data_IF_843189437223
#
_entry.id   IF_843189437223
#
_cell.length_a   1.000
_cell.length_b   1.000
_cell.length_c   1.000
_cell.angle_alpha   90.00
_cell.angle_beta   90.00
_cell.angle_gamma   90.00
#
_symmetry.space_group_name_H-M   'P 1'
#
loop_
_entity.id
_entity.type
_entity.pdbx_description
1 polymer ?
#
# COMPACT_ATOMS: atom_id res chain seq x y z
N UNK A 1 -61.95 31.11 37.08
CA UNK A 1 -61.80 29.07 36.37
C UNK A 1 -61.55 28.90 35.21
N UNK A 2 -62.00 29.88 34.03
CA UNK A 2 -61.56 29.52 32.72
C UNK A 2 -60.81 29.56 32.20
N UNK A 3 -59.66 31.04 32.78
CA UNK A 3 -58.55 31.30 32.07
C UNK A 3 -57.63 30.34 32.27
N UNK A 4 -57.54 30.12 33.82
CA UNK A 4 -56.39 28.89 34.23
C UNK A 4 -56.12 27.64 33.61
N UNK A 5 -57.47 26.98 32.35
CA UNK A 5 -57.62 25.99 32.04
C UNK A 5 -56.47 26.07 30.13
N UNK A 6 -56.99 27.04 30.12
CA UNK A 6 -56.33 27.76 28.45
C UNK A 6 -54.53 27.19 28.77
N UNK A 7 -54.28 28.31 30.35
CA UNK A 7 -52.64 28.53 30.41
C UNK A 7 -52.11 26.82 30.28
N UNK A 8 -52.98 26.08 31.04
CA UNK A 8 -52.83 24.33 31.27
C UNK A 8 -52.54 23.47 29.43
N UNK A 9 -53.28 23.66 28.85
CA UNK A 9 -53.29 23.33 27.27
C UNK A 9 -52.15 24.19 26.53
N UNK A 10 -51.86 24.85 27.22
CA UNK A 10 -50.95 25.83 25.74
C UNK A 10 -49.04 25.20 26.79
N UNK A 11 -49.11 24.81 27.74
CA UNK A 11 -48.02 24.46 28.27
C UNK A 11 -47.95 22.41 27.88
N UNK A 12 -48.85 21.85 26.98
CA UNK A 12 -48.44 20.64 27.00
C UNK A 12 -48.38 20.21 25.86
N UNK A 13 -47.44 21.59 24.76
CA UNK A 13 -47.45 21.23 23.33
C UNK A 13 -45.65 21.34 23.36
N UNK A 14 -44.93 21.21 24.28
CA UNK A 14 -43.32 21.42 24.02
C UNK A 14 -42.64 19.92 24.11
N UNK A 15 -43.61 18.77 24.22
CA UNK A 15 -42.96 17.06 24.24
C UNK A 15 -43.36 16.53 22.64
N UNK A 16 -42.91 16.84 21.89
CA UNK A 16 -43.42 16.54 20.46
C UNK A 16 -41.87 16.98 19.72
N UNK A 17 -40.61 16.30 20.87
CA UNK A 17 -39.72 15.79 20.25
C UNK A 17 -39.75 15.00 18.72
N UNK A 18 -39.54 15.87 17.76
CA UNK A 18 -39.59 15.69 16.46
C UNK A 18 -37.91 15.22 16.40
N UNK A 19 -37.78 13.87 16.68
CA UNK A 19 -36.90 13.39 15.76
C UNK A 19 -35.99 13.79 14.98
N UNK A 20 -35.27 15.15 14.59
CA UNK A 20 -34.79 16.14 13.89
C UNK A 20 -34.28 14.86 12.99
N UNK A 21 -34.42 15.11 11.56
CA UNK A 21 -33.44 13.94 10.47
C UNK A 21 -32.04 13.81 10.91
N UNK A 22 -31.43 13.13 10.96
CA UNK A 22 -29.57 12.89 10.75
C UNK A 22 -29.47 12.44 9.26
N UNK A 23 -28.65 13.15 8.33
CA UNK A 23 -28.00 12.71 7.39
C UNK A 23 -26.63 12.90 7.30
N UNK A 24 -25.93 11.75 7.47
CA UNK A 24 -23.98 11.68 7.39
C UNK A 24 -23.67 11.36 6.06
N UNK A 25 -23.02 12.83 6.00
CA UNK A 25 -21.91 13.00 4.35
C UNK A 25 -20.49 11.68 5.17
N UNK A 26 -19.96 11.74 4.00
CA UNK A 26 -18.30 11.42 4.19
C UNK A 26 -17.34 12.36 3.72
N UNK A 27 -16.67 13.22 4.67
CA UNK A 27 -15.74 13.84 4.40
C UNK A 27 -14.23 13.63 4.52
N UNK A 28 -13.66 13.81 3.15
CA UNK A 28 -12.13 13.26 2.82
C UNK A 28 -11.23 14.05 3.10
N UNK A 29 -10.21 13.28 3.92
CA UNK A 29 -9.28 14.53 4.08
C UNK A 29 -7.92 13.93 4.14
N UNK A 30 -7.06 14.60 3.43
CA UNK A 30 -5.63 14.09 3.14
C UNK A 30 -4.59 13.50 4.59
N UNK A 31 -4.31 12.61 5.17
CA UNK A 31 -3.08 12.48 6.13
C UNK A 31 -2.35 11.70 5.83
N UNK A 32 -0.99 12.55 6.47
CA UNK A 32 0.76 11.96 6.01
C UNK A 32 0.90 10.91 7.33
N UNK A 33 1.80 9.94 7.01
CA UNK A 33 2.14 9.31 7.62
C UNK A 33 3.24 8.20 7.04
N UNK A 34 3.81 7.89 8.48
CA UNK A 34 4.90 6.44 7.43
C UNK A 34 4.18 5.08 7.32
N UNK A 35 4.36 4.58 6.31
CA UNK A 35 3.91 2.95 5.83
C UNK A 35 5.37 2.12 6.85
N UNK A 36 5.44 1.02 7.44
CA UNK A 36 6.50 0.63 8.30
C UNK A 36 6.73 -0.38 7.38
N UNK A 37 8.57 -0.86 7.13
CA UNK A 37 8.71 -1.50 6.14
C UNK A 37 8.91 -3.08 7.15
N UNK A 38 8.66 -3.76 6.08
CA UNK A 38 8.30 -5.55 6.32
C UNK A 38 9.48 -5.79 7.34
N UNK A 39 10.48 -5.47 7.05
CA UNK A 39 12.26 -5.92 7.67
C UNK A 39 12.07 -4.78 9.18
N UNK A 40 12.66 -5.06 10.23
CA UNK A 40 13.27 -4.01 11.29
C UNK A 40 14.25 -4.24 11.34
N UNK A 41 15.49 -3.24 11.00
CA UNK A 41 16.72 -2.53 11.30
C UNK A 41 16.56 -2.02 12.26
N UNK A 42 17.89 -1.75 13.35
CA UNK A 42 18.39 -0.94 14.63
C UNK A 42 19.01 0.00 13.76
N UNK A 43 18.25 1.61 14.55
CA UNK A 43 18.84 2.78 13.77
C UNK A 43 19.83 2.99 13.44
N UNK A 44 21.09 2.32 14.48
CA UNK A 44 22.13 2.34 14.40
C UNK A 44 23.01 1.68 13.36
N UNK A 45 22.28 1.22 12.70
CA UNK A 45 22.55 -0.25 11.44
C UNK A 45 22.10 0.25 9.93
N UNK A 46 21.41 1.41 9.98
CA UNK A 46 20.47 2.11 8.92
C UNK A 46 21.01 2.74 7.76
N UNK A 47 22.50 1.72 7.21
CA UNK A 47 23.75 2.62 6.50
C UNK A 47 23.59 1.57 5.48
N UNK A 48 23.59 2.31 4.26
CA UNK A 48 23.03 1.44 2.62
C UNK A 48 24.17 1.59 2.01
N UNK A 49 24.35 0.93 0.81
CA UNK A 49 24.73 1.26 -0.71
C UNK A 49 24.11 0.41 -1.80
N UNK A 50 24.47 1.06 -3.20
CA UNK A 50 23.21 0.66 -3.90
C UNK A 50 24.37 0.90 -5.35
N UNK A 51 24.57 -0.51 -5.87
CA UNK A 51 25.42 -0.99 -6.91
C UNK A 51 24.75 -1.39 -7.46
N UNK A 52 24.51 -0.09 -8.98
CA UNK A 52 24.17 -0.51 -10.08
C UNK A 52 25.45 -1.37 -11.55
N UNK A 53 25.10 -2.39 -11.89
CA UNK A 53 26.08 -2.85 -12.88
C UNK A 53 25.41 -4.35 -13.78
N UNK A 54 26.18 -4.53 -15.25
CA UNK A 54 25.47 -5.27 -16.29
C UNK A 54 25.53 -4.44 -17.55
N UNK A 55 24.86 -4.35 -18.26
CA UNK A 55 24.53 -4.26 -19.54
C UNK A 55 24.53 -2.44 -19.50
N UNK A 56 25.28 -1.43 -20.12
CA UNK A 56 25.34 0.14 -19.38
C UNK A 56 24.41 0.67 -20.30
N UNK A 57 23.96 0.12 -21.90
CA UNK A 57 22.42 0.75 -22.09
C UNK A 57 21.52 0.72 -21.73
N UNK A 58 21.35 -0.29 -19.88
CA UNK A 58 19.82 -0.47 -19.69
C UNK A 58 20.33 0.30 -18.29
N UNK A 59 21.33 0.09 -17.87
CA UNK A 59 21.77 0.42 -16.36
C UNK A 59 21.49 2.14 -16.25
N UNK A 60 22.02 2.94 -17.25
CA UNK A 60 21.30 4.36 -17.32
C UNK A 60 22.51 5.08 -16.78
N UNK A 61 22.43 6.53 -16.88
CA UNK A 61 23.28 6.99 -15.78
C UNK A 61 22.62 7.84 -14.57
N UNK A 62 23.33 7.74 -13.74
CA UNK A 62 23.52 8.05 -12.18
C UNK A 62 21.74 7.21 -11.95
N UNK A 63 21.26 6.19 -12.09
CA UNK A 63 20.28 5.15 -11.43
C UNK A 63 20.30 4.93 -10.18
N UNK A 64 21.68 4.36 -10.06
CA UNK A 64 21.57 4.62 -8.58
C UNK A 64 21.32 5.77 -7.41
N UNK A 65 21.29 6.82 -7.49
CA UNK A 65 21.22 8.13 -7.04
C UNK A 65 19.18 8.00 -7.13
N UNK A 66 18.40 7.70 -7.86
CA UNK A 66 17.33 7.37 -8.09
C UNK A 66 16.90 6.28 -6.84
N UNK A 67 17.15 5.37 -6.43
CA UNK A 67 16.98 4.25 -5.59
C UNK A 67 17.83 4.71 -4.10
N UNK A 68 16.62 4.62 -3.30
CA UNK A 68 16.92 5.31 -2.01
C UNK A 68 16.12 4.85 -1.28
N UNK A 69 16.25 4.47 0.05
CA UNK A 69 15.66 3.69 1.27
C UNK A 69 15.23 5.43 2.06
N UNK A 70 13.85 5.11 2.33
CA UNK A 70 13.57 6.66 3.49
C UNK A 70 13.98 6.05 4.88
N UNK A 71 14.76 6.84 5.79
CA UNK A 71 14.82 6.75 7.02
C UNK A 71 16.05 5.74 7.04
N UNK A 72 17.16 5.74 6.13
CA UNK A 72 18.44 5.02 5.88
C UNK A 72 19.49 5.88 5.69
N UNK A 73 20.66 5.97 5.18
CA UNK A 73 22.13 6.23 5.18
C UNK A 73 22.34 6.19 3.99
N UNK A 74 22.44 6.51 2.93
CA UNK A 74 23.34 6.32 1.57
C UNK A 74 25.15 6.28 2.09
N UNK A 75 25.54 4.98 2.21
CA UNK A 75 27.05 5.42 2.60
C UNK A 75 27.69 4.67 1.25
N UNK A 76 29.13 5.44 0.82
CA UNK A 76 29.96 4.67 -0.09
C UNK A 76 30.83 3.48 0.65
N UNK A 77 31.36 3.74 1.86
CA UNK A 77 32.17 2.67 2.45
C UNK A 77 31.38 2.03 4.08
N UNK A 78 31.79 0.51 4.20
CA UNK A 78 31.31 0.33 4.82
C UNK A 78 30.08 -0.02 5.17
N UNK A 79 28.95 -0.31 4.28
CA UNK A 79 27.90 -0.33 4.35
C UNK A 79 27.31 -1.46 5.27
N UNK A 80 25.96 -1.47 6.26
CA UNK A 80 25.52 -2.60 6.56
C UNK A 80 24.79 -3.59 5.48
N UNK A 81 23.91 -2.86 5.20
CA UNK A 81 23.38 -3.20 3.88
C UNK A 81 23.79 -2.84 2.42
N UNK A 82 23.35 -3.82 1.60
CA UNK A 82 23.95 -3.35 -0.07
C UNK A 82 22.30 -3.79 -0.82
N UNK A 83 22.18 -3.40 -1.85
CA UNK A 83 21.68 -3.70 -2.97
C UNK A 83 22.28 -3.70 -4.53
N UNK A 84 22.29 -4.74 -4.85
CA UNK A 84 22.88 -4.89 -5.91
C UNK A 84 21.33 -5.09 -6.95
N UNK A 85 21.85 -4.46 -8.47
CA UNK A 85 21.09 -4.46 -9.25
C UNK A 85 21.60 -4.83 -10.31
N UNK A 86 21.59 -5.80 -10.85
CA UNK A 86 22.22 -6.14 -12.00
C UNK A 86 21.20 -6.58 -13.89
N UNK A 87 21.95 -5.19 -14.26
CA UNK A 87 20.91 -5.34 -15.84
C UNK A 87 21.67 -6.76 -16.99
N UNK A 88 20.69 -6.82 -17.13
CA UNK A 88 21.10 -7.93 -18.39
C UNK A 88 20.73 -7.66 -19.68
N UNK A 89 20.33 -8.38 -20.59
CA UNK A 89 19.95 -7.55 -21.82
C UNK A 89 18.79 -7.48 -22.36
N UNK A 90 18.76 -6.80 -23.21
CA UNK A 90 17.16 -6.65 -24.20
C UNK A 90 16.86 -7.43 -25.45
N UNK A 91 16.50 -8.39 -25.43
CA UNK A 91 16.35 -9.10 -26.15
C UNK A 91 14.43 -9.23 -27.34
N UNK A 92 15.29 -8.44 -28.10
CA UNK A 92 14.03 -8.64 -29.44
C UNK A 92 13.52 -9.74 -29.74
N UNK A 93 12.41 -10.12 -29.71
CA UNK A 93 11.57 -10.80 -29.88
C UNK A 93 11.53 -11.17 -31.39
N UNK A 94 10.98 -12.87 -31.73
CA UNK A 94 10.66 -12.99 -33.24
C UNK A 94 9.23 -13.00 -33.88
N UNK A 95 9.04 -11.98 -34.90
CA UNK A 95 7.90 -11.89 -35.62
C UNK A 95 7.07 -13.29 -35.29
N UNK A 96 5.65 -13.31 -34.90
CA UNK A 96 5.09 -14.44 -34.95
C UNK A 96 3.13 -13.72 -35.65
N UNK A 97 3.15 -14.98 -36.40
CA UNK A 97 1.70 -14.67 -37.16
C UNK A 97 0.62 -15.02 -36.70
N UNK A 98 -0.40 -14.64 -36.10
CA UNK A 98 -1.28 -14.97 -35.50
C UNK A 98 -2.64 -14.79 -36.99
N UNK A 99 -3.49 -15.65 -36.94
CA UNK A 99 -4.31 -16.03 -38.15
C UNK A 99 -5.76 -16.45 -37.71
N UNK A 100 -6.52 -15.76 -37.54
CA UNK A 100 -8.31 -15.58 -37.14
C UNK A 100 -9.27 -15.98 -37.99
N UNK A 101 -10.04 -17.20 -38.30
CA UNK A 101 -10.94 -16.98 -39.36
C UNK A 101 -12.21 -16.24 -38.43
N UNK A 102 -13.30 -15.45 -38.83
CA UNK A 102 -14.17 -14.78 -38.66
C UNK A 102 -15.01 -15.29 -39.51
N UNK A 103 -16.51 -16.09 -39.21
CA UNK A 103 -17.63 -16.37 -39.55
C UNK A 103 -18.57 -15.68 -39.77
N UNK A 104 -19.31 -14.71 -40.19
CA UNK A 104 -20.63 -14.42 -40.56
C UNK A 104 -21.87 -15.15 -40.64
N UNK A 105 -22.75 -15.58 -39.67
CA UNK A 105 -23.74 -16.74 -40.09
C UNK A 105 -25.11 -15.91 -40.08
N UNK A 106 -26.44 -16.72 -40.94
CA UNK A 106 -27.06 -16.07 -41.09
C UNK A 106 -28.18 -16.44 -39.90
N UNK A 107 -29.85 -15.45 -39.69
CA UNK A 107 -30.22 -16.28 -38.70
C UNK A 107 -30.80 -17.32 -38.47
N UNK A 108 -30.49 -18.32 -38.77
CA UNK A 108 -30.61 -20.24 -39.10
C UNK A 108 -29.36 -20.27 -38.87
N UNK A 109 -28.31 -19.55 -38.19
CA UNK A 109 -26.86 -20.12 -38.04
C UNK A 109 -26.34 -20.58 -38.98
N UNK A 110 -26.02 -20.40 -40.17
CA UNK A 110 -25.56 -21.04 -41.52
C UNK A 110 -24.52 -20.18 -41.91
N UNK A 111 -23.48 -20.40 -41.99
CA UNK A 111 -22.14 -19.51 -42.57
C UNK A 111 -22.15 -18.80 -43.91
N UNK A 112 -22.45 -17.47 -44.07
CA UNK A 112 -22.64 -17.17 -45.30
C UNK A 112 -21.20 -16.39 -45.64
N UNK A 113 -20.31 -16.09 -44.86
CA UNK A 113 -19.10 -15.40 -45.34
C UNK A 113 -18.14 -15.63 -44.17
N UNK A 114 -16.98 -16.13 -44.73
CA UNK A 114 -15.79 -16.43 -43.90
C UNK A 114 -14.58 -15.41 -44.15
N UNK A 115 -14.17 -14.91 -43.18
CA UNK A 115 -13.08 -13.94 -43.75
C UNK A 115 -11.81 -14.13 -42.89
N UNK A 116 -10.73 -14.39 -43.00
CA UNK A 116 -9.22 -14.64 -42.49
C UNK A 116 -8.83 -13.08 -42.17
N UNK A 117 -8.49 -13.38 -41.05
CA UNK A 117 -7.99 -12.15 -40.52
C UNK A 117 -6.25 -11.87 -39.57
N UNK A 118 -5.39 -11.49 -40.25
CA UNK A 118 -3.93 -11.74 -39.60
C UNK A 118 -3.40 -10.92 -38.91
N UNK A 119 -2.81 -11.34 -38.12
CA UNK A 119 -1.94 -9.97 -37.25
C UNK A 119 -0.55 -10.27 -37.20
N UNK A 120 0.61 -9.80 -37.08
CA UNK A 120 1.62 -10.20 -36.38
C UNK A 120 2.08 -9.82 -35.18
N UNK A 121 2.30 -10.73 -34.22
CA UNK A 121 3.24 -9.84 -32.84
C UNK A 121 4.30 -10.33 -32.31
N UNK A 122 4.68 -9.61 -31.49
CA UNK A 122 6.54 -10.06 -31.51
C UNK A 122 6.59 -9.17 -29.55
N UNK A 123 7.28 -10.51 -28.83
CA UNK A 123 7.77 -10.11 -27.28
C UNK A 123 8.94 -10.23 -27.32
N UNK A 124 9.26 -8.72 -26.73
CA UNK A 124 10.86 -8.49 -26.36
C UNK A 124 10.59 -8.79 -24.79
N UNK A 125 12.16 -8.67 -24.57
CA UNK A 125 12.06 -9.05 -23.18
C UNK A 125 13.30 -8.58 -22.50
N UNK A 126 13.34 -7.57 -21.18
CA UNK A 126 14.53 -7.07 -20.96
C UNK A 126 14.71 -8.10 -19.73
N UNK A 127 15.96 -8.42 -19.25
CA UNK A 127 16.21 -8.81 -18.31
C UNK A 127 17.21 -8.15 -16.87
N UNK A 128 17.02 -8.71 -15.67
CA UNK A 128 17.94 -8.36 -15.13
C UNK A 128 17.68 -9.25 -13.52
N UNK A 129 18.31 -8.48 -12.50
CA UNK A 129 18.10 -8.93 -11.12
C UNK A 129 18.40 -8.25 -10.21
N UNK A 130 17.69 -8.11 -8.65
CA UNK A 130 18.31 -7.48 -7.55
C UNK A 130 18.26 -8.68 -6.69
N UNK A 131 19.63 -8.48 -6.13
CA UNK A 131 19.91 -8.50 -4.56
C UNK A 131 20.28 -7.86 -3.36
N UNK A 132 19.84 -8.49 -2.47
CA UNK A 132 19.87 -7.86 -1.21
C UNK A 132 20.84 -8.34 -0.03
N UNK A 133 21.61 -7.59 0.10
CA UNK A 133 22.89 -8.37 1.23
C UNK A 133 22.33 -7.83 2.44
N UNK A 134 22.28 -8.41 3.63
CA UNK A 134 21.83 -7.66 5.17
C UNK A 134 21.00 -8.39 6.08
N UNK A 135 20.35 -7.51 6.56
CA UNK A 135 19.23 -8.40 7.84
C UNK A 135 18.16 -9.01 7.03
N UNK A 136 17.63 -9.90 7.91
CA UNK A 136 16.63 -10.02 6.85
C UNK A 136 15.80 -10.56 9.19
N UNK A 137 15.04 -9.52 9.36
CA UNK A 137 14.32 -9.79 10.34
C UNK A 137 12.68 -9.28 10.09
N UNK A 138 12.53 -10.29 9.66
CA UNK A 138 10.50 -10.13 8.80
C UNK A 138 9.65 -10.24 10.48
N UNK A 139 8.43 -8.52 10.27
CA UNK A 139 7.74 -8.88 11.06
C UNK A 139 6.86 -10.54 10.28
N UNK A 140 6.81 -11.17 11.66
CA UNK A 140 6.16 -12.19 11.45
C UNK A 140 4.74 -12.30 10.99
N UNK A 141 4.31 -13.26 10.10
CA UNK A 141 3.05 -13.45 9.67
C UNK A 141 1.96 -14.30 10.67
N UNK A 142 0.89 -13.35 11.14
CA UNK A 142 -0.16 -14.49 11.95
C UNK A 142 -0.36 -14.76 10.85
N UNK A 143 -0.61 -16.62 11.14
CA UNK A 143 -1.09 -17.69 10.58
C UNK A 143 -2.52 -17.65 10.68
N UNK A 144 -3.69 -18.48 9.96
CA UNK A 144 -4.58 -18.81 10.60
C UNK A 144 -4.07 -20.23 10.89
N UNK A 145 -5.13 -20.98 11.98
CA UNK A 145 -4.67 -22.30 12.57
C UNK A 145 -3.88 -23.13 10.89
N UNK A 146 -4.79 -23.22 9.90
CA UNK A 146 -4.64 -24.33 8.73
C UNK A 146 -3.41 -24.05 8.57
N UNK A 147 -3.02 -22.72 8.43
CA UNK A 147 -1.64 -22.37 7.69
C UNK A 147 -0.53 -22.57 8.67
N UNK A 148 -0.48 -22.40 9.85
CA UNK A 148 0.24 -23.16 11.41
C UNK A 148 0.57 -24.32 11.14
N UNK A 149 -0.65 -25.39 10.69
CA UNK A 149 -0.86 -26.84 10.54
C UNK A 149 0.20 -26.99 9.26
N UNK A 150 -0.02 -26.63 8.50
CA UNK A 150 0.69 -26.36 7.22
C UNK A 150 2.12 -26.21 6.95
N UNK A 151 2.65 -25.13 7.82
CA UNK A 151 4.21 -24.46 8.09
C UNK A 151 4.53 -25.71 8.94
N UNK A 152 4.30 -26.52 9.58
CA UNK A 152 4.45 -27.45 10.78
C UNK A 152 5.00 -28.72 9.88
N UNK A 153 3.94 -29.16 9.21
CA UNK A 153 4.15 -30.06 8.31
C UNK A 153 5.46 -29.91 6.95
N UNK A 154 5.52 -28.66 6.77
CA UNK A 154 6.53 -28.37 6.09
C UNK A 154 8.08 -28.39 6.12
N UNK A 155 8.28 -27.95 7.76
CA UNK A 155 9.25 -27.67 8.88
C UNK A 155 9.62 -29.09 8.76
N UNK A 156 8.85 -30.24 9.23
CA UNK A 156 9.26 -31.51 9.24
C UNK A 156 9.64 -32.50 7.72
N UNK A 157 8.83 -32.02 6.87
CA UNK A 157 9.46 -33.08 5.66
C UNK A 157 11.05 -31.96 5.42
N UNK A 158 11.36 -30.49 5.87
CA UNK A 158 12.67 -30.20 5.41
C UNK A 158 13.66 -31.16 6.77
N UNK A 159 13.20 -31.21 7.71
CA UNK A 159 14.17 -31.84 8.88
C UNK A 159 14.26 -33.20 8.55
N UNK A 160 13.00 -34.09 7.66
CA UNK A 160 13.13 -35.31 7.23
C UNK A 160 14.26 -35.39 6.15
N UNK A 161 14.06 -34.35 5.03
CA UNK A 161 15.22 -34.41 3.84
C UNK A 161 16.68 -34.32 4.36
N UNK A 162 16.61 -32.96 5.53
CA UNK A 162 18.10 -33.33 6.01
C UNK A 162 18.67 -34.01 6.67
N UNK A 163 17.78 -34.86 7.43
CA UNK A 163 18.12 -36.23 8.26
C UNK A 163 18.62 -37.44 7.82
N UNK A 164 17.69 -37.34 6.12
CA UNK A 164 18.00 -38.43 5.10
C UNK A 164 19.25 -38.23 4.73
N UNK A 165 19.76 -36.77 3.94
CA UNK A 165 20.53 -36.49 3.48
C UNK A 165 21.97 -36.49 4.12
N UNK A 166 21.79 -36.42 6.23
CA UNK A 166 23.26 -36.48 6.98
C UNK A 166 23.36 -38.09 7.25
N UNK A 167 22.19 -38.76 7.05
CA UNK A 167 21.80 -40.36 7.21
C UNK A 167 23.03 -40.60 5.68
N UNK A 168 22.63 -40.30 4.19
CA UNK A 168 23.38 -40.94 3.56
C UNK A 168 24.69 -40.07 3.09
N UNK A 169 25.16 -39.58 3.61
CA UNK A 169 26.51 -38.63 3.85
C UNK A 169 27.20 -39.37 4.92
N UNK A 170 26.78 -39.77 6.13
CA UNK A 170 27.55 -40.89 7.35
C UNK A 170 27.72 -42.21 6.60
N UNK A 171 27.03 -42.73 5.74
CA UNK A 171 26.67 -44.18 5.70
C UNK A 171 27.69 -44.85 4.37
N UNK A 172 28.14 -43.62 3.66
CA UNK A 172 28.84 -43.70 2.69
C UNK A 172 30.47 -43.24 3.00
N UNK A 173 31.36 -43.94 3.09
CA UNK A 173 32.55 -44.13 2.87
C UNK A 173 33.87 -43.32 2.11
N UNK A 174 33.18 -43.11 1.15
CA UNK A 174 33.70 -41.73 -0.15
C UNK A 174 33.33 -40.48 -0.45
N UNK A 175 32.16 -40.24 0.65
CA UNK A 175 31.95 -38.80 1.10
C UNK A 175 31.99 -38.05 2.35
N UNK A 176 32.62 -39.23 2.98
CA UNK A 176 33.51 -38.36 4.35
C UNK A 176 34.60 -37.00 4.22
N UNK A 177 35.00 -36.91 2.67
CA UNK A 177 36.05 -35.61 2.63
C UNK A 177 35.33 -35.41 0.75
N UNK A 178 34.28 -35.11 0.61
CA UNK A 178 33.79 -34.63 -0.46
C UNK A 178 33.46 -33.11 -0.30
N UNK A 179 34.47 -31.93 -0.45
CA UNK A 179 34.11 -31.05 0.07
C UNK A 179 32.70 -30.21 0.06
N UNK A 180 31.94 -30.15 0.46
CA UNK A 180 30.44 -29.59 0.28
C UNK A 180 31.18 -27.85 0.10
N UNK A 181 30.53 -28.00 -1.70
CA UNK A 181 30.08 -26.61 -1.78
C UNK A 181 29.84 -27.03 -3.36
N UNK A 182 28.90 -27.08 -3.16
CA UNK A 182 28.07 -26.64 -4.30
C UNK A 182 27.94 -24.78 -4.76
N UNK A 183 28.56 -24.76 -5.35
CA UNK A 183 28.88 -22.89 -5.93
C UNK A 183 27.74 -22.28 -5.35
N UNK A 184 27.63 -22.10 -4.75
CA UNK A 184 26.35 -21.30 -4.45
C UNK A 184 27.51 -19.77 -5.05
N UNK A 185 27.18 -18.89 -5.64
CA UNK A 185 27.61 -17.92 -6.34
C UNK A 185 27.88 -16.97 -4.86
N UNK A 186 29.11 -16.90 -4.26
CA UNK A 186 29.81 -16.33 -3.48
C UNK A 186 30.67 -15.29 -3.92
N UNK A 187 30.29 -14.44 -4.87
CA UNK A 187 30.38 -12.72 -4.44
C UNK A 187 30.60 -12.36 -3.95
N UNK A 188 32.05 -12.34 -3.57
CA UNK A 188 32.50 -11.62 -2.34
C UNK A 188 32.11 -10.06 -1.59
N UNK A 189 31.52 -9.81 -1.32
CA UNK A 189 31.02 -8.86 -0.29
C UNK A 189 31.07 -9.48 1.76
N UNK A 190 32.04 -9.24 2.09
CA UNK A 190 31.96 -9.49 3.59
C UNK A 190 31.62 -9.76 4.09
N UNK A 191 31.01 -11.14 3.65
CA UNK A 191 30.54 -12.31 5.26
C UNK A 191 29.17 -11.66 5.62
N UNK A 192 28.37 -11.15 4.61
CA UNK A 192 26.90 -10.68 4.93
C UNK A 192 25.98 -11.94 4.18
N UNK A 193 25.14 -12.62 4.51
CA UNK A 193 23.67 -13.74 3.95
C UNK A 193 23.17 -12.85 3.01
N UNK A 194 22.65 -13.12 2.03
CA UNK A 194 21.86 -12.58 1.19
C UNK A 194 20.00 -12.77 1.66
N UNK A 195 19.54 -11.49 1.93
CA UNK A 195 18.37 -11.06 2.34
C UNK A 195 17.29 -11.66 1.68
N UNK A 196 17.61 -11.26 0.37
CA UNK A 196 16.41 -11.24 -0.70
C UNK A 196 16.97 -11.41 -2.16
N UNK A 197 16.33 -11.90 -3.16
CA UNK A 197 16.64 -12.01 -4.64
C UNK A 197 15.21 -11.83 -5.56
N UNK A 198 15.53 -11.46 -6.45
CA UNK A 198 14.38 -11.14 -7.46
C UNK A 198 14.90 -10.90 -8.82
N UNK A 199 14.17 -11.58 -9.92
CA UNK A 199 14.24 -11.02 -11.29
C UNK A 199 13.87 -9.73 -11.23
N UNK A 200 14.44 -8.67 -12.07
CA UNK A 200 13.61 -7.72 -12.42
C UNK A 200 13.48 -7.93 -14.16
N UNK A 201 13.29 -9.08 -14.90
CA UNK A 201 12.79 -9.25 -16.20
C UNK A 201 11.78 -8.41 -16.60
N UNK A 202 11.27 -7.84 -17.74
CA UNK A 202 9.79 -7.41 -18.07
C UNK A 202 9.93 -7.57 -19.51
N UNK A 203 8.69 -8.35 -19.70
CA UNK A 203 8.05 -8.49 -20.98
C UNK A 203 7.24 -7.75 -21.98
N UNK A 204 7.60 -7.00 -23.25
CA UNK A 204 7.16 -5.92 -23.41
C UNK A 204 6.27 -6.62 -25.20
N UNK A 205 4.87 -6.38 -25.29
CA UNK A 205 4.19 -6.78 -26.20
C UNK A 205 3.94 -5.92 -27.22
N UNK A 206 4.53 -6.27 -28.77
CA UNK A 206 3.50 -5.22 -29.74
C UNK A 206 3.18 -5.70 -30.84
N UNK A 207 1.93 -5.80 -30.87
CA UNK A 207 1.14 -6.18 -32.40
C UNK A 207 0.30 -4.95 -33.49
N UNK A 208 0.53 -5.37 -34.59
CA UNK A 208 0.17 -4.68 -35.61
C UNK A 208 -1.88 -4.68 -35.65
N UNK A 209 -2.11 -3.94 -36.14
CA UNK A 209 -3.62 -4.24 -36.41
C UNK A 209 -4.24 -5.33 -37.06
N UNK A 210 -5.56 -5.68 -37.02
CA UNK A 210 -6.07 -6.95 -37.84
C UNK A 210 -6.31 -6.49 -39.17
N UNK A 211 -5.12 -7.61 -40.16
CA UNK A 211 -5.67 -6.98 -41.56
C UNK A 211 -6.78 -8.27 -42.39
N UNK A 212 -7.06 -8.31 -43.79
CA UNK A 212 -7.80 -9.34 -44.59
C UNK A 212 -6.16 -10.16 -45.11
N UNK A 213 -5.05 -9.64 -45.19
CA UNK A 213 -4.21 -9.85 -45.96
C UNK A 213 -2.80 -10.00 -44.83
N UNK A 214 -2.13 -11.10 -45.34
CA UNK A 214 -1.16 -11.51 -44.11
C UNK A 214 0.09 -10.56 -44.59
N UNK A 215 -0.02 -10.33 -45.76
CA UNK A 215 1.16 -9.39 -46.36
C UNK A 215 0.89 -7.73 -45.80
N UNK A 216 -0.53 -7.43 -45.66
CA UNK A 216 -0.62 -5.65 -45.59
C UNK A 216 -0.18 -5.89 -43.81
N UNK A 217 -0.22 -6.67 -42.69
CA UNK A 217 -0.09 -7.07 -41.52
C UNK A 217 1.46 -6.80 -41.36
N UNK A 218 2.14 -7.88 -42.49
CA UNK A 218 3.80 -7.73 -42.26
C UNK A 218 4.42 -6.33 -42.53
N UNK A 219 3.62 -5.93 -43.45
CA UNK A 219 3.95 -4.48 -43.81
C UNK A 219 3.76 -3.16 -42.89
N UNK A 220 3.03 -3.26 -42.02
CA UNK A 220 2.92 -2.61 -40.71
C UNK A 220 3.96 -3.12 -39.62
N UNK A 221 4.09 -4.42 -39.95
CA UNK A 221 5.15 -4.98 -38.66
C UNK A 221 6.34 -4.54 -39.22
N UNK A 222 6.74 -4.69 -40.07
CA UNK A 222 8.24 -4.27 -40.67
C UNK A 222 8.39 -2.80 -40.35
N UNK A 223 7.25 -2.10 -40.47
CA UNK A 223 7.78 -0.18 -40.59
C UNK A 223 7.67 0.31 -38.97
N UNK A 224 6.80 -0.71 -38.18
CA UNK A 224 6.62 -0.16 -36.78
C UNK A 224 7.12 -0.75 -35.59
N UNK A 225 7.31 -2.35 -35.82
CA UNK A 225 8.09 -3.28 -34.87
C UNK A 225 9.41 -2.55 -33.89
N UNK A 226 10.16 -1.96 -35.17
CA UNK A 226 11.56 -1.54 -34.71
C UNK A 226 11.36 -0.45 -33.56
N UNK A 227 10.68 0.90 -33.97
CA UNK A 227 10.26 1.77 -33.09
C UNK A 227 9.77 1.42 -31.84
N UNK A 228 8.62 0.30 -31.89
CA UNK A 228 8.35 -0.39 -30.71
C UNK A 228 9.12 -1.02 -29.81
N UNK A 229 10.08 -1.62 -30.27
CA UNK A 229 11.11 -2.24 -29.38
C UNK A 229 12.13 -1.40 -28.97
N UNK A 230 12.54 -0.20 -29.75
CA UNK A 230 13.41 0.98 -28.93
C UNK A 230 12.65 1.58 -27.74
N UNK A 231 11.20 2.19 -27.99
CA UNK A 231 10.50 2.57 -27.05
C UNK A 231 10.42 1.66 -25.96
N UNK A 232 10.42 0.05 -25.97
CA UNK A 232 10.04 -1.13 -24.87
C UNK A 232 11.26 -0.99 -24.25
N UNK A 233 12.49 -0.51 -25.14
CA UNK A 233 14.07 -0.75 -24.24
C UNK A 233 13.59 0.53 -23.50
N UNK A 234 14.25 1.67 -23.93
CA UNK A 234 13.46 3.23 -22.99
C UNK A 234 12.67 3.31 -21.89
N UNK A 235 11.74 2.51 -21.95
CA UNK A 235 10.87 2.58 -21.17
C UNK A 235 11.31 1.47 -19.94
N UNK A 236 12.18 0.19 -20.44
CA UNK A 236 12.63 -0.59 -19.19
C UNK A 236 13.49 0.73 -18.20
N UNK A 237 14.71 1.00 -18.85
CA UNK A 237 15.88 2.12 -18.85
C UNK A 237 15.44 2.79 -17.59
N UNK A 238 14.18 3.78 -18.47
CA UNK A 238 13.47 5.24 -17.30
C UNK A 238 13.01 4.30 -16.08
N UNK A 239 12.36 3.36 -16.04
CA UNK A 239 11.24 2.72 -14.85
C UNK A 239 11.70 1.97 -13.75
N UNK A 240 13.03 1.17 -14.09
CA UNK A 240 13.25 -0.06 -13.51
C UNK A 240 13.88 0.23 -12.04
N UNK A 241 14.39 1.81 -11.77
CA UNK A 241 15.15 2.36 -10.90
C UNK A 241 13.87 2.29 -10.06
N UNK A 242 12.56 3.05 -10.39
CA UNK A 242 11.03 3.55 -9.30
C UNK A 242 11.00 2.17 -8.95
N UNK A 243 10.87 0.73 -9.60
CA UNK A 243 10.28 -0.49 -9.06
C UNK A 243 11.38 -1.20 -8.26
N UNK A 244 12.73 -1.13 -8.20
CA UNK A 244 13.65 -1.20 -7.40
C UNK A 244 13.67 -1.07 -6.44
N UNK A 245 13.47 0.91 -6.61
CA UNK A 245 13.06 2.10 -5.22
C UNK A 245 11.83 1.68 -4.55
N UNK A 246 10.44 1.40 -5.00
CA UNK A 246 9.29 0.76 -4.35
C UNK A 246 9.37 -0.40 -3.78
N UNK A 247 10.19 -1.35 -4.47
CA UNK A 247 10.06 -2.59 -3.72
C UNK A 247 10.81 -2.88 -2.67
N UNK A 248 12.07 -1.97 -2.33
CA UNK A 248 13.40 -2.04 -1.04
C UNK A 248 12.44 -1.21 -0.02
N UNK A 249 12.00 -0.21 -0.71
CA UNK A 249 11.37 0.34 0.40
C UNK A 249 10.25 -0.18 1.14
N UNK A 250 9.51 -1.44 0.28
CA UNK A 250 8.39 -1.69 1.22
C UNK A 250 9.24 -2.82 2.03
N UNK A 251 10.53 -3.19 1.95
CA UNK A 251 11.16 -3.91 2.57
C UNK A 251 11.81 -3.97 3.71
N UNK A 252 12.20 -2.73 3.62
CA UNK A 252 13.00 -1.69 4.34
C UNK A 252 13.10 -0.07 4.77
N UNK A 253 12.17 0.76 4.19
CA UNK A 253 11.98 2.21 4.34
C UNK A 253 10.92 2.63 4.76
N UNK A 254 10.87 3.37 5.96
CA UNK A 254 10.01 4.05 6.35
C UNK A 254 9.24 5.28 5.40
N UNK A 255 8.99 4.37 4.36
CA UNK A 255 8.18 5.13 3.42
C UNK A 255 6.99 6.13 4.14
N UNK A 256 6.76 7.97 3.35
CA UNK A 256 5.92 8.26 3.28
C UNK A 256 4.52 7.76 3.10
N UNK A 257 3.17 7.99 3.36
CA UNK A 257 2.19 7.63 2.76
C UNK A 257 0.95 8.35 3.03
N UNK A 258 0.72 8.96 2.09
CA UNK A 258 -0.39 10.01 2.07
C UNK A 258 -1.81 9.37 1.45
N UNK A 259 -2.81 9.06 2.62
CA UNK A 259 -3.56 8.32 2.74
C UNK A 259 -4.81 9.26 2.58
N UNK A 260 -5.68 9.27 2.15
CA UNK A 260 -7.44 9.76 1.41
C UNK A 260 -8.41 9.58 2.58
N UNK A 261 -8.41 9.57 3.57
CA UNK A 261 -9.14 9.22 4.72
C UNK A 261 -10.45 9.99 4.83
N UNK A 262 -11.44 8.78 5.36
CA UNK A 262 -12.98 8.86 5.83
C UNK A 262 -13.24 9.32 6.86
N UNK A 263 -13.57 10.97 7.16
CA UNK A 263 -14.55 11.17 8.43
C UNK A 263 -15.94 11.36 7.70
N UNK A 264 -16.87 11.98 8.88
CA UNK A 264 -18.36 11.76 9.03
C UNK A 264 -18.59 13.10 9.06
N UNK A 265 -19.56 13.54 8.55
CA UNK A 265 -20.21 14.92 8.36
C UNK A 265 -21.68 15.14 8.94
N UNK A 266 -22.29 16.41 9.15
CA UNK A 266 -23.74 15.94 9.20
C UNK A 266 -23.99 17.04 7.89
N UNK A 267 -24.96 16.59 7.48
CA UNK A 267 -26.05 17.57 6.42
C UNK A 267 -26.61 17.98 6.89
N UNK A 268 -27.18 17.47 7.59
CA UNK A 268 -28.47 17.81 8.08
C UNK A 268 -28.58 19.31 8.87
N UNK A 269 -28.29 20.80 7.51
CA UNK A 269 -28.69 21.80 7.88
C UNK A 269 -29.47 22.39 8.98
N UNK A 270 -30.72 21.90 8.98
CA UNK A 270 -31.84 22.50 10.24
C UNK A 270 -31.92 21.68 11.64
N UNK A 271 -30.59 20.78 11.38
CA UNK A 271 -30.20 20.16 12.89
C UNK A 271 -29.53 20.95 13.91
N UNK A 272 -29.80 21.39 15.33
CA UNK A 272 -29.66 22.06 16.16
C UNK A 272 -27.54 22.24 15.88
N UNK A 273 -27.64 20.61 16.33
CA UNK A 273 -25.85 20.26 15.96
C UNK A 273 -25.37 20.94 14.60
N UNK A 274 -25.77 21.45 13.68
CA UNK A 274 -25.19 21.01 12.24
C UNK A 274 -24.36 22.22 12.62
N UNK A 275 -24.29 23.77 12.81
CA UNK A 275 -23.43 24.30 12.86
C UNK A 275 -21.95 23.98 13.92
N UNK A 276 -21.90 23.43 14.93
CA UNK A 276 -20.94 23.22 15.52
C UNK A 276 -20.31 22.15 15.12
N UNK A 277 -21.14 20.85 14.86
CA UNK A 277 -20.81 19.39 13.70
C UNK A 277 -19.92 19.99 12.58
N UNK A 278 -20.38 21.21 11.91
CA UNK A 278 -19.77 21.43 10.58
C UNK A 278 -18.34 22.37 10.93
N UNK A 279 -18.35 23.18 12.10
CA UNK A 279 -16.95 23.85 12.66
C UNK A 279 -16.10 23.03 13.29
N UNK A 280 -16.28 21.66 13.91
CA UNK A 280 -15.41 20.80 14.16
C UNK A 280 -14.62 19.90 13.08
N UNK A 281 -15.55 19.20 12.32
CA UNK A 281 -15.19 18.87 10.92
C UNK A 281 -14.51 19.55 10.00
N UNK A 282 -14.80 20.93 10.20
CA UNK A 282 -14.09 21.56 8.62
C UNK A 282 -12.37 21.63 9.63
N UNK A 283 -12.38 22.06 11.01
CA UNK A 283 -11.22 22.50 11.70
C UNK A 283 -10.68 21.61 11.97
N UNK A 284 -10.86 20.42 12.56
CA UNK A 284 -9.93 19.28 11.86
C UNK A 284 -9.43 18.45 10.57
N UNK A 285 -10.05 19.15 9.37
CA UNK A 285 -9.59 19.35 8.21
C UNK A 285 -8.45 20.35 8.37
N UNK A 286 -8.69 21.14 8.50
CA UNK A 286 -7.43 22.38 8.29
C UNK A 286 -6.25 21.58 9.70
N UNK A 287 -6.55 20.94 10.63
CA UNK A 287 -5.68 20.60 11.50
C UNK A 287 -4.63 19.43 10.84
N UNK A 288 -5.57 18.53 10.46
CA UNK A 288 -4.66 17.26 9.77
C UNK A 288 -4.01 17.26 8.70
N UNK A 289 -4.48 18.45 7.80
CA UNK A 289 -3.75 19.15 6.24
C UNK A 289 -2.48 19.39 6.95
N UNK A 290 -1.81 19.94 8.45
CA UNK A 290 -0.59 20.26 8.76
C UNK A 290 0.46 19.16 9.17
N UNK A 291 -0.29 17.98 9.39
CA UNK A 291 -0.10 16.56 9.73
C UNK A 291 0.60 15.70 8.55
N UNK A 292 2.11 16.11 9.49
CA UNK A 292 3.53 15.19 8.36
C UNK A 292 4.19 14.22 8.84
N UNK A 293 4.51 13.24 8.09
CA UNK A 293 5.45 12.07 8.35
C UNK A 293 6.28 12.43 9.37
N UNK A 294 6.99 13.44 8.82
CA UNK A 294 8.37 13.70 9.24
C UNK A 294 8.40 15.05 10.78
N UNK A 295 7.12 15.04 11.29
CA UNK A 295 7.51 16.08 12.27
C UNK A 295 6.61 15.13 13.87
N UNK A 296 6.96 15.70 14.76
CA UNK A 296 6.20 15.20 16.29
C UNK A 296 4.66 14.59 15.80
N UNK A 297 3.80 14.03 16.43
CA UNK A 297 2.68 14.40 15.87
C UNK A 297 1.72 15.12 17.39
N UNK A 298 2.78 15.70 18.77
CA UNK A 298 1.89 15.78 19.84
C UNK A 298 1.50 17.46 19.68
N UNK A 299 1.89 18.40 18.57
CA UNK A 299 1.14 19.28 18.55
C UNK A 299 -0.37 19.11 17.48
N UNK A 300 -0.29 18.07 16.73
CA UNK A 300 -1.48 18.00 15.92
C UNK A 300 -2.14 17.24 17.35
N UNK A 301 -2.18 16.70 18.31
CA UNK A 301 -2.73 16.26 19.35
C UNK A 301 -3.01 17.17 20.32
N UNK A 302 -2.76 18.33 20.69
CA UNK A 302 -3.10 18.88 21.51
C UNK A 302 -3.78 20.04 20.52
N UNK A 303 -3.99 20.08 19.18
CA UNK A 303 -4.70 21.31 18.64
C UNK A 303 -6.12 20.56 18.06
N UNK A 304 -6.33 19.04 18.31
CA UNK A 304 -7.42 18.31 17.89
C UNK A 304 -8.07 18.06 19.23
N UNK A 305 -7.78 18.77 20.65
CA UNK A 305 -8.33 18.09 21.93
C UNK A 305 -9.84 18.79 21.97
N UNK A 306 -9.86 20.11 21.67
CA UNK A 306 -11.02 20.54 21.36
C UNK A 306 -11.92 20.06 20.43
N UNK A 307 -11.88 19.11 19.64
CA UNK A 307 -12.63 18.32 18.46
C UNK A 307 -12.97 17.46 19.30
N UNK A 308 -12.44 16.36 20.05
CA UNK A 308 -12.29 15.13 21.05
C UNK A 308 -13.53 15.64 21.74
N UNK A 309 -13.10 16.42 22.55
CA UNK A 309 -13.99 17.19 23.73
C UNK A 309 -15.48 17.23 23.13
N UNK A 310 -15.17 17.89 22.01
CA UNK A 310 -16.66 18.39 21.54
C UNK A 310 -17.51 16.59 21.07
N UNK A 311 -16.61 15.85 20.52
CA UNK A 311 -17.42 14.50 19.96
C UNK A 311 -18.01 13.43 20.38
N UNK A 312 -17.10 13.67 22.12
CA UNK A 312 -17.35 12.75 23.16
C UNK A 312 -18.36 13.46 23.96
N UNK A 313 -18.67 14.56 24.09
CA UNK A 313 -20.12 15.35 23.96
C UNK A 313 -21.25 15.00 23.54
N UNK A 314 -21.04 15.32 22.01
CA UNK A 314 -22.32 14.84 21.13
C UNK A 314 -22.39 13.24 21.73
N UNK A 315 -21.53 12.34 21.80
CA UNK A 315 -21.98 10.55 22.10
C UNK A 315 -22.82 10.77 23.27
N UNK A 316 -22.67 11.87 24.65
CA UNK A 316 -23.22 11.73 25.89
C UNK A 316 -24.58 12.70 25.95
N UNK A 317 -24.84 13.65 24.62
CA UNK A 317 -25.93 14.19 24.48
C UNK A 317 -26.88 13.58 23.83
N UNK A 318 -26.37 12.81 23.09
CA UNK A 318 -27.35 11.94 21.92
C UNK A 318 -27.51 10.52 22.39
N UNK A 319 -27.60 10.04 23.39
CA UNK A 319 -27.53 8.90 24.17
C UNK A 319 -28.54 7.85 24.28
N UNK A 320 -30.19 8.25 23.49
CA UNK A 320 -31.31 7.49 23.74
C UNK A 320 -31.14 6.50 22.81
N UNK A 321 -32.21 5.70 22.56
CA UNK A 321 -32.30 4.66 21.43
C UNK A 321 -33.08 5.29 20.15
N UNK A 322 -33.44 6.45 20.21
CA UNK A 322 -33.87 7.16 18.89
C UNK A 322 -32.70 6.94 17.81
N UNK A 323 -33.53 6.52 16.60
CA UNK A 323 -32.61 6.46 15.34
C UNK A 323 -32.36 7.54 15.00
N UNK A 324 -32.25 8.76 14.83
CA UNK A 324 -31.62 9.85 14.25
C UNK A 324 -30.31 10.46 15.38
N UNK A 325 -30.68 10.09 16.64
CA UNK A 325 -29.76 10.23 17.91
C UNK A 325 -28.63 9.00 17.36
N UNK A 326 -28.97 8.04 17.22
CA UNK A 326 -28.10 6.76 17.14
C UNK A 326 -26.79 7.33 15.85
N UNK A 327 -27.71 7.22 14.60
CA UNK A 327 -27.10 8.12 13.90
C UNK A 327 -25.72 9.25 14.07
N UNK A 328 -26.11 10.00 14.96
CA UNK A 328 -25.27 10.88 15.19
C UNK A 328 -24.06 10.83 15.93
N UNK A 329 -24.59 9.84 16.95
CA UNK A 329 -23.65 9.46 18.85
C UNK A 329 -22.90 8.04 17.38
N UNK A 330 -22.95 7.28 16.38
CA UNK A 330 -21.85 6.42 15.87
C UNK A 330 -21.67 7.24 14.73
N UNK A 331 -21.72 8.48 14.16
CA UNK A 331 -21.14 9.41 13.26
C UNK A 331 -19.76 9.58 14.18
N UNK A 332 -19.99 10.38 15.49
CA UNK A 332 -19.15 10.84 16.35
C UNK A 332 -18.26 10.10 16.97
N UNK A 333 -18.52 8.48 16.93
CA UNK A 333 -17.92 7.68 18.03
C UNK A 333 -16.94 7.18 16.82
N UNK A 334 -17.39 7.03 15.43
CA UNK A 334 -16.52 6.69 14.17
C UNK A 334 -15.55 7.87 13.97
N UNK A 335 -15.80 9.23 14.08
CA UNK A 335 -14.91 10.10 13.73
C UNK A 335 -13.61 10.12 15.04
N UNK A 336 -14.23 10.14 16.67
CA UNK A 336 -13.34 9.38 17.55
C UNK A 336 -11.95 8.53 17.60
N UNK A 337 -12.51 7.52 16.76
CA UNK A 337 -12.36 6.18 16.54
C UNK A 337 -10.99 6.41 15.62
N UNK A 338 -11.29 7.36 14.41
CA UNK A 338 -10.51 7.63 13.21
C UNK A 338 -9.38 8.77 13.60
N UNK A 339 -9.38 9.79 14.42
CA UNK A 339 -8.95 10.76 14.75
C UNK A 339 -7.68 9.71 15.61
N UNK A 340 -8.54 9.00 16.68
CA UNK A 340 -7.13 8.40 17.62
C UNK A 340 -6.73 7.14 16.91
N UNK A 341 -6.46 6.69 15.61
CA UNK A 341 -6.15 5.61 14.44
C UNK A 341 -4.89 6.73 14.41
N UNK A 342 -5.31 7.65 13.96
CA UNK A 342 -4.23 8.37 13.21
C UNK A 342 -3.39 9.08 14.11
N UNK A 343 -3.72 9.29 15.29
CA UNK A 343 -2.86 10.13 16.35
C UNK A 343 -2.10 8.57 16.65
N UNK A 344 -1.84 7.50 16.21
CA UNK A 344 -1.26 6.36 16.99
C UNK A 344 -1.66 6.01 18.27
N UNK A 345 -2.87 5.82 19.03
CA UNK A 345 -3.67 6.31 20.05
C UNK A 345 -4.59 4.22 19.81
N UNK A 346 -3.97 3.71 19.61
CA UNK A 346 -4.96 2.22 19.19
C UNK A 346 -5.79 1.91 20.30
N UNK A 347 -5.39 2.03 21.10
CA UNK A 347 -5.79 1.11 22.74
C UNK A 347 -7.40 2.06 22.59
N UNK A 348 -7.15 3.25 22.15
CA UNK A 348 -8.46 4.32 22.47
C UNK A 348 -9.50 3.84 21.08
N UNK A 349 -8.59 3.50 20.03
CA UNK A 349 -9.07 2.94 18.70
C UNK A 349 -10.17 2.04 19.08
N UNK A 350 -9.36 0.72 19.65
CA UNK A 350 -10.11 -0.42 19.85
C UNK A 350 -11.50 -0.10 20.95
N UNK A 351 -11.26 0.63 21.91
CA UNK A 351 -12.57 1.14 22.60
C UNK A 351 -13.29 1.79 21.80
N UNK A 352 -13.15 2.91 21.14
CA UNK A 352 -14.21 3.71 20.30
C UNK A 352 -15.22 2.79 19.44
N UNK A 353 -14.34 1.60 18.85
CA UNK A 353 -14.89 0.61 17.96
C UNK A 353 -15.97 -0.44 18.30
N UNK A 354 -15.67 -1.08 19.58
CA UNK A 354 -16.48 -1.80 20.41
C UNK A 354 -17.42 -0.87 21.20
N UNK A 355 -17.50 0.59 21.18
CA UNK A 355 -19.03 1.22 21.13
C UNK A 355 -19.91 0.92 19.51
N UNK A 356 -18.94 1.25 18.92
CA UNK A 356 -19.76 0.76 17.30
C UNK A 356 -20.57 0.11 17.73
N UNK A 357 -19.78 -1.14 17.88
CA UNK A 357 -19.76 -2.47 17.64
C UNK A 357 -21.12 -2.59 18.72
N UNK A 358 -21.32 -2.38 19.96
CA UNK A 358 -22.46 -2.46 21.16
C UNK A 358 -23.36 -1.84 19.93
N UNK A 359 -23.76 -0.38 19.18
CA UNK A 359 -24.63 -0.51 18.90
C UNK A 359 -25.02 -0.97 17.73
N UNK A 360 -24.27 -1.61 16.77
CA UNK A 360 -24.29 -2.49 15.80
C UNK A 360 -23.28 -3.75 15.67
N UNK A 361 -23.80 -4.68 15.98
CA UNK A 361 -22.91 -5.98 15.87
C UNK A 361 -22.49 -6.66 14.53
N UNK A 362 -23.13 -5.88 13.73
CA UNK A 362 -22.48 -6.11 12.42
C UNK A 362 -21.86 -4.82 11.26
N UNK A 363 -21.18 -3.61 12.24
CA UNK A 363 -20.15 -3.15 11.56
C UNK A 363 -19.57 -3.43 11.64
N UNK A 364 -19.02 -3.04 10.19
CA UNK A 364 -17.96 -3.33 9.34
C UNK A 364 -16.86 -2.52 9.77
N UNK A 365 -17.33 -1.39 9.84
CA UNK A 365 -16.43 -0.13 10.42
C UNK A 365 -15.86 -0.65 11.43
N UNK A 366 -16.11 -1.00 12.47
CA UNK A 366 -16.60 -1.87 14.11
C UNK A 366 -14.86 -2.46 13.96
N UNK A 367 -15.11 -3.54 12.99
CA UNK A 367 -14.42 -4.76 12.46
C UNK A 367 -13.20 -4.67 12.29
N UNK A 368 -13.27 -3.45 11.27
CA UNK A 368 -12.15 -3.00 10.42
C UNK A 368 -11.22 -2.05 11.78
N UNK A 369 -11.82 -1.22 12.19
CA UNK A 369 -10.91 -0.54 13.05
C UNK A 369 -10.00 -1.15 14.28
N UNK A 370 -10.83 -2.18 15.03
CA UNK A 370 -10.26 -2.71 15.63
C UNK A 370 -9.03 -3.59 14.92
N UNK A 371 -9.27 -4.67 13.55
CA UNK A 371 -8.34 -5.02 12.97
C UNK A 371 -7.17 -4.56 12.16
N UNK A 372 -7.19 -3.19 11.95
CA UNK A 372 -6.28 -2.15 11.42
C UNK A 372 -5.54 -1.93 12.71
N UNK A 373 -6.25 -1.41 13.72
CA UNK A 373 -4.95 -0.74 14.88
C UNK A 373 -4.44 -2.25 15.63
N UNK A 374 -4.79 -3.11 15.51
CA UNK A 374 -4.19 -4.50 16.00
C UNK A 374 -3.25 -4.47 15.15
N UNK A 375 -3.20 -4.59 14.15
CA UNK A 375 -2.16 -4.59 13.20
C UNK A 375 -1.19 -3.56 13.28
N UNK A 376 -1.52 -2.43 13.41
CA UNK A 376 -0.85 -1.27 13.71
C UNK A 376 0.20 -1.33 14.75
N UNK A 377 -0.46 -1.61 16.03
CA UNK A 377 0.18 -1.48 16.88
C UNK A 377 1.70 -2.72 17.41
N UNK A 378 1.00 -3.85 16.78
CA UNK A 378 1.93 -5.11 16.31
C UNK A 378 3.17 -4.38 15.64
N UNK A 379 3.02 -4.14 14.29
CA UNK A 379 3.82 -3.40 13.74
C UNK A 379 4.75 -2.36 14.58
N UNK A 380 4.64 -1.23 15.12
CA UNK A 380 5.15 -0.51 15.70
C UNK A 380 5.89 -0.55 17.53
N UNK A 381 5.42 -1.93 17.89
CA UNK A 381 5.89 -2.76 18.96
C UNK A 381 7.11 -3.35 18.16
N UNK A 382 6.76 -4.22 16.89
CA UNK A 382 7.93 -4.76 16.34
C UNK A 382 8.92 -3.70 15.55
N UNK A 383 9.37 -2.58 15.07
CA UNK A 383 9.92 -1.42 14.81
C UNK A 383 10.09 -0.47 15.81
N UNK A 384 10.03 -1.07 17.52
CA UNK A 384 10.74 -0.21 18.38
C UNK A 384 9.81 1.14 18.36
N UNK A 385 8.67 1.44 17.94
CA UNK A 385 8.37 2.98 17.37
C UNK A 385 6.93 3.15 18.17
N UNK A 386 7.13 4.55 19.04
CA UNK A 386 5.81 4.71 19.61
C UNK A 386 4.33 5.34 18.29
N UNK A 387 4.98 5.73 17.30
CA UNK A 387 4.14 6.25 16.34
C UNK A 387 4.61 6.23 14.89
N UNK A 388 3.96 6.16 13.93
CA UNK A 388 4.30 6.35 12.24
C UNK A 388 4.56 7.70 11.65
N UNK A 389 4.79 8.39 12.66
CA UNK A 389 5.83 9.61 12.39
C UNK A 389 7.48 9.57 12.88
N UNK A 390 8.10 9.83 12.38
CA UNK A 390 9.66 9.53 11.95
C UNK A 390 10.51 11.09 12.32
N UNK A 391 11.19 10.93 13.08
CA UNK A 391 12.33 12.38 12.87
C UNK A 391 13.25 12.36 11.65
N UNK A 392 12.92 13.26 10.58
CA UNK A 392 14.47 12.97 9.39
C UNK A 392 15.36 13.37 9.38
N UNK A 393 16.05 11.92 8.79
CA UNK A 393 17.25 11.78 9.09
C UNK A 393 18.43 12.20 8.17
N UNK A 394 18.03 12.37 6.52
CA UNK A 394 17.91 13.00 6.04
C UNK A 394 17.46 13.94 4.91
N UNK A 395 18.19 14.87 3.99
CA UNK A 395 17.68 16.07 2.94
C UNK A 395 16.66 14.97 2.53
N UNK A 396 16.43 13.88 2.02
CA UNK A 396 15.37 13.07 0.85
C UNK A 396 14.13 13.11 2.34
N UNK A 397 14.47 13.04 3.45
CA UNK A 397 13.14 12.77 4.49
C UNK A 397 12.75 14.09 4.77
N UNK A 398 13.26 15.13 4.25
CA UNK A 398 13.20 16.78 4.87
C UNK A 398 12.59 16.99 3.64
N UNK A 399 12.18 16.48 2.55
CA UNK A 399 11.36 16.93 1.52
C UNK A 399 9.94 16.88 2.04
N UNK A 400 9.41 18.34 2.15
CA UNK A 400 8.20 18.98 2.34
C UNK A 400 7.24 18.11 1.23
N UNK A 401 6.66 16.56 0.91
CA UNK A 401 5.71 16.06 0.28
C UNK A 401 4.52 16.65 0.83
N UNK A 402 3.93 17.81 0.49
CA UNK A 402 2.66 18.36 0.67
C UNK A 402 1.49 16.99 0.26
N UNK A 403 0.63 17.19 1.70
CA UNK A 403 -0.73 16.38 1.40
C UNK A 403 -1.24 16.49 0.42
N UNK A 404 -1.16 17.34 -0.51
CA UNK A 404 -1.75 17.15 -2.24
C UNK A 404 -0.72 17.55 -2.66
N UNK A 405 -0.31 16.36 -3.84
CA UNK A 405 0.25 16.42 -5.44
C UNK A 405 -0.65 17.57 -6.03
N UNK A 406 -0.79 18.68 -5.91
CA UNK A 406 -1.87 19.46 -6.63
C UNK A 406 -1.53 18.40 -7.71
N UNK A 407 -2.97 17.95 -8.19
CA UNK A 407 -3.24 17.34 -9.86
C UNK A 407 -3.39 18.87 -10.33
N UNK A 408 -2.34 19.32 -11.22
CA UNK A 408 -2.77 20.18 -12.61
C UNK A 408 -3.36 19.80 -13.11
N UNK A 409 -4.89 19.76 -13.09
CA UNK A 409 -5.96 19.85 -14.61
C UNK A 409 -5.37 20.78 -15.16
N UNK A 410 -4.77 20.37 -15.96
CA UNK A 410 -4.50 20.81 -17.67
C UNK A 410 -6.00 21.02 -17.65
N UNK A 411 -6.46 22.14 -17.88
CA UNK A 411 -7.86 22.73 -18.44
C UNK A 411 -7.71 22.70 -20.03
N UNK A 412 -8.11 21.64 -20.53
CA UNK A 412 -8.46 21.37 -22.03
C UNK A 412 -8.94 22.76 -22.70
N UNK A 413 -8.72 23.18 -23.42
CA UNK A 413 -9.26 24.80 -24.21
C UNK A 413 -9.65 23.94 -25.32
#
# INVERSE_FOLDING_TARGET
MKKLVLLALLLSNSLLVFSQKVDIDDLRIYISNVRLPRNHVPEEDRFYRVLVSGNSSLAGINQDESIYLYGWEKVNENPKFQINVTMGSFLRGKASLSERTEEKKDKDGKVISTTKKYSYYVTNRATGNVRIFGYKNELPKVLSEKELELQKKKELKEQEKQAKKEKETSSNPFLANASKSDPKDDDPVSGKNMAYYWDLDKSYEYSTATYTTSSAALKEFNSDAGRASDGHEADFRENYANWVRNDINRLYGYSPSNNRVKFKRLDSKKHPEYETYENATNAMKVIFEKMRYNKPINYIEEDLQPIIDYFEEVTKRYASDDKQEIKLREASIYNLARIYQYLDQHDKVIDYANRLYETDKKSKDAKNFIKESTEIQRQLEFHHMKSRHIVPKYAADEKDELGEETETIEEDN
#
